data_IF_487348516619
#
_entry.id   IF_487348516619
#
_cell.length_a   1.000
_cell.length_b   1.000
_cell.length_c   1.000
_cell.angle_alpha   90.00
_cell.angle_beta   90.00
_cell.angle_gamma   90.00
#
_symmetry.space_group_name_H-M   'P 1'
#
loop_
_entity.id
_entity.type
_entity.pdbx_description
1 polymer ?
#
# COMPACT_ATOMS: atom_id res chain seq x y z
N UNK A 1 21.50 8.91 -8.74
CA UNK A 1 20.69 9.15 -7.45
C UNK A 1 19.53 7.83 -6.93
N UNK A 2 19.15 7.82 -7.87
CA UNK A 2 18.39 6.29 -7.81
C UNK A 2 18.57 5.29 -7.57
N UNK A 3 19.71 4.75 -7.76
CA UNK A 3 20.52 3.56 -6.80
C UNK A 3 20.50 3.62 -5.21
N UNK A 4 20.98 5.24 -4.73
CA UNK A 4 21.39 5.02 -3.18
C UNK A 4 19.98 5.07 -2.97
N UNK A 5 18.35 5.98 -3.37
CA UNK A 5 17.30 5.59 -2.44
C UNK A 5 16.22 4.47 -2.52
N UNK A 6 17.06 3.55 -3.87
CA UNK A 6 16.13 1.61 -3.76
C UNK A 6 17.23 0.71 -2.27
N UNK A 7 18.86 1.29 -2.77
CA UNK A 7 19.42 0.52 -1.65
C UNK A 7 18.86 0.76 -0.27
N UNK A 8 18.30 2.42 0.04
CA UNK A 8 18.13 2.84 1.24
C UNK A 8 16.71 2.12 1.88
N UNK A 9 16.25 1.84 0.79
CA UNK A 9 14.21 1.37 0.86
C UNK A 9 14.97 0.29 0.91
N UNK A 10 15.65 -0.57 0.21
CA UNK A 10 16.26 -1.98 0.86
C UNK A 10 15.97 -2.08 1.66
N UNK A 11 17.68 -1.38 2.41
CA UNK A 11 18.13 -1.64 3.91
C UNK A 11 17.74 -1.37 4.67
N UNK A 12 16.37 -0.50 4.92
CA UNK A 12 15.40 -0.01 5.91
C UNK A 12 14.43 -1.34 6.03
N UNK A 13 13.86 -2.15 4.85
CA UNK A 13 13.18 -3.13 4.65
C UNK A 13 13.55 -4.32 5.33
N UNK A 14 15.34 -4.54 4.85
CA UNK A 14 15.99 -5.67 5.48
C UNK A 14 15.88 -5.83 7.11
N UNK A 15 16.25 -4.65 7.53
CA UNK A 15 16.75 -4.09 8.68
C UNK A 15 15.40 -4.06 9.65
N UNK A 16 14.47 -3.60 9.20
CA UNK A 16 13.13 -3.71 9.50
C UNK A 16 12.47 -5.03 10.35
N UNK A 17 12.54 -5.71 8.96
CA UNK A 17 12.33 -7.44 9.19
C UNK A 17 12.99 -8.58 9.67
N UNK A 18 14.17 -8.32 9.74
CA UNK A 18 15.32 -8.57 10.24
C UNK A 18 15.36 -8.34 11.34
N UNK A 19 15.07 -6.91 12.15
CA UNK A 19 15.46 -6.88 13.65
C UNK A 19 14.20 -7.63 14.31
N UNK A 20 12.71 -7.14 13.46
CA UNK A 20 11.52 -7.91 14.05
C UNK A 20 11.62 -9.48 14.29
N UNK A 21 12.27 -10.08 13.28
CA UNK A 21 12.13 -11.74 13.63
C UNK A 21 13.13 -11.88 14.37
N UNK A 22 14.34 -11.03 14.53
CA UNK A 22 15.35 -11.34 15.64
C UNK A 22 14.84 -11.33 17.16
N UNK A 23 13.92 -10.17 17.37
CA UNK A 23 13.29 -9.79 18.62
C UNK A 23 12.51 -11.10 18.50
N UNK A 24 11.69 -11.26 18.15
CA UNK A 24 10.29 -12.12 18.34
C UNK A 24 10.74 -13.95 18.73
N UNK A 25 12.06 -14.18 18.18
CA UNK A 25 12.72 -15.39 18.65
C UNK A 25 14.20 -15.05 19.32
N UNK A 26 14.48 -14.27 19.88
CA UNK A 26 15.40 -14.35 20.88
C UNK A 26 15.42 -13.31 22.12
N UNK A 27 14.48 -12.57 21.88
CA UNK A 27 14.18 -11.43 23.20
C UNK A 27 13.27 -12.01 24.10
N UNK A 28 13.31 -11.18 24.98
CA UNK A 28 11.92 -11.74 25.99
C UNK A 28 10.85 -10.77 25.53
N UNK A 29 9.45 -11.03 25.11
CA UNK A 29 8.52 -10.68 24.70
C UNK A 29 8.04 -9.77 26.05
N UNK A 30 8.28 -10.24 27.18
CA UNK A 30 7.91 -9.64 28.06
C UNK A 30 7.99 -8.30 28.64
N UNK A 31 9.03 -7.73 27.93
CA UNK A 31 9.88 -7.09 28.02
C UNK A 31 9.07 -5.64 26.84
N UNK A 32 8.13 -4.79 27.86
CA UNK A 32 7.43 -3.40 27.15
C UNK A 32 7.81 -3.16 26.01
N UNK A 33 9.62 -2.61 25.89
CA UNK A 33 10.40 -1.87 25.02
C UNK A 33 10.38 -2.60 23.75
N UNK A 34 10.43 -3.90 23.90
CA UNK A 34 10.87 -4.76 22.82
C UNK A 34 9.18 -5.02 22.13
N UNK A 35 8.39 -4.98 22.93
CA UNK A 35 6.90 -5.27 21.97
C UNK A 35 6.80 -4.00 21.44
N UNK A 36 6.94 -3.03 21.84
CA UNK A 36 6.88 -1.30 21.35
C UNK A 36 7.34 -1.30 20.09
N UNK A 37 8.87 -1.79 20.20
CA UNK A 37 9.39 -2.12 18.87
C UNK A 37 8.55 -2.62 17.93
N UNK A 38 8.39 -3.58 18.19
CA UNK A 38 7.61 -4.96 17.25
C UNK A 38 6.95 -3.85 16.87
N UNK A 39 5.65 -3.27 17.57
CA UNK A 39 4.61 -3.07 16.77
C UNK A 39 4.56 -1.94 16.20
N UNK A 40 5.63 -1.02 16.49
CA UNK A 40 6.09 0.49 15.41
C UNK A 40 6.79 -0.33 14.83
N UNK A 41 7.18 -1.20 14.30
CA UNK A 41 8.02 -1.63 12.66
C UNK A 41 6.32 -2.37 12.38
N UNK A 42 5.54 -2.95 12.91
CA UNK A 42 4.54 -3.50 11.86
C UNK A 42 3.58 -2.82 11.83
N UNK A 43 3.29 -1.28 12.53
CA UNK A 43 2.33 -0.92 12.30
C UNK A 43 2.69 0.49 11.42
N UNK A 44 3.87 1.06 11.91
CA UNK A 44 4.56 2.28 11.24
C UNK A 44 5.80 1.95 10.14
N UNK A 45 6.73 1.01 10.50
CA UNK A 45 8.47 1.58 9.62
C UNK A 45 8.05 0.61 8.27
N UNK A 46 7.46 -0.67 8.28
CA UNK A 46 7.21 -1.19 7.72
C UNK A 46 6.12 -0.91 6.29
N UNK A 47 4.93 -0.82 6.62
CA UNK A 47 3.77 -0.28 5.66
C UNK A 47 3.72 1.17 4.85
N UNK A 48 4.76 1.84 5.83
CA UNK A 48 5.03 3.61 5.41
C UNK A 48 5.81 3.42 4.62
N UNK A 49 7.10 2.55 4.53
CA UNK A 49 7.93 2.45 3.86
C UNK A 49 7.57 2.22 2.65
N UNK A 50 7.29 0.72 2.66
CA UNK A 50 6.39 0.35 0.86
C UNK A 50 5.45 1.34 0.66
N UNK A 51 4.44 1.86 1.15
CA UNK A 51 3.49 2.43 0.89
C UNK A 51 3.41 3.60 -0.08
N UNK A 52 4.71 4.51 0.87
CA UNK A 52 5.09 5.95 0.71
C UNK A 52 6.61 6.39 0.12
N UNK A 53 7.49 5.12 -0.19
CA UNK A 53 8.58 5.08 -0.57
C UNK A 53 8.74 5.66 -2.41
N UNK A 54 7.69 5.62 -3.49
CA UNK A 54 7.58 6.15 -4.29
C UNK A 54 8.07 7.87 -4.26
N UNK A 55 7.61 8.40 -3.38
CA UNK A 55 7.75 9.92 -2.91
C UNK A 55 9.17 10.52 -3.35
N UNK A 56 10.17 9.30 -3.04
CA UNK A 56 11.43 9.34 -3.34
C UNK A 56 12.09 8.96 -4.80
N UNK A 57 11.14 8.04 -5.20
CA UNK A 57 11.38 6.77 -6.17
C UNK A 57 11.00 7.80 -7.44
N UNK A 58 10.29 8.32 -7.62
CA UNK A 58 9.77 9.02 -8.90
C UNK A 58 9.82 10.03 -9.43
N UNK A 59 10.54 11.02 -8.60
CA UNK A 59 11.72 12.02 -8.76
C UNK A 59 12.62 11.72 -10.10
N UNK A 60 13.34 10.47 -10.07
CA UNK A 60 14.69 10.45 -11.07
C UNK A 60 13.92 9.48 -12.35
N UNK A 61 12.72 9.23 -12.31
CA UNK A 61 12.21 8.26 -13.26
C UNK A 61 11.94 9.38 -14.43
N UNK A 62 12.34 8.52 -16.05
CA UNK A 62 11.83 8.87 -16.95
C UNK A 62 10.62 9.29 -17.24
N UNK A 63 9.68 8.60 -16.81
CA UNK A 63 8.01 8.11 -17.29
C UNK A 63 7.46 8.23 -15.64
N UNK A 64 7.43 9.57 -15.17
CA UNK A 64 7.12 9.50 -13.49
C UNK A 64 5.69 8.47 -13.46
N UNK A 65 4.51 8.92 -14.31
CA UNK A 65 2.93 8.64 -14.36
C UNK A 65 3.07 6.90 -14.22
N UNK A 66 3.95 5.90 -15.27
CA UNK A 66 3.83 5.15 -15.39
C UNK A 66 4.70 4.12 -14.14
N UNK A 67 5.56 4.95 -14.24
CA UNK A 67 6.60 4.26 -12.51
C UNK A 67 5.52 3.76 -11.71
N UNK A 68 4.64 5.35 -11.08
CA UNK A 68 3.83 5.30 -10.07
C UNK A 68 2.47 4.74 -10.45
N UNK A 69 1.95 4.16 -10.98
CA UNK A 69 0.83 3.54 -11.84
C UNK A 69 1.62 1.57 -11.48
N UNK A 70 2.47 1.42 -11.55
CA UNK A 70 2.98 0.14 -11.82
C UNK A 70 3.79 0.18 -9.81
N UNK A 71 4.18 1.34 -9.18
CA UNK A 71 4.55 0.78 -8.08
C UNK A 71 3.28 0.71 -6.58
N UNK A 72 2.24 1.50 -7.50
CA UNK A 72 0.96 1.13 -7.00
C UNK A 72 0.18 -0.28 -7.32
N UNK A 73 0.02 -0.29 -8.11
CA UNK A 73 0.19 -1.85 -8.80
C UNK A 73 0.38 -2.83 -8.32
N UNK A 74 1.46 -2.42 -7.54
CA UNK A 74 2.76 -3.73 -7.07
C UNK A 74 1.93 -3.65 -5.39
N UNK A 75 2.61 -2.34 -4.26
CA UNK A 75 1.73 -2.29 -3.37
C UNK A 75 0.34 -3.28 -3.53
N UNK A 76 -0.99 -2.47 -3.60
CA UNK A 76 -1.67 -2.98 -3.89
C UNK A 76 -2.17 -4.83 -4.07
N UNK A 77 -1.32 -5.20 -4.72
CA UNK A 77 -1.30 -6.66 -4.96
C UNK A 77 -0.19 -7.40 -3.54
N UNK A 78 0.69 -6.48 -3.22
CA UNK A 78 1.26 -7.12 -2.28
C UNK A 78 0.31 -7.37 -1.15
N UNK A 79 0.02 -6.06 -0.56
CA UNK A 79 -1.29 -6.41 0.36
C UNK A 79 -2.42 -7.25 0.40
N UNK A 80 -2.94 -7.19 -0.92
CA UNK A 80 -4.23 -8.20 -1.42
C UNK A 80 -3.85 -9.22 -0.70
N UNK A 81 -2.62 -10.21 -1.26
CA UNK A 81 -1.96 -11.15 -1.43
C UNK A 81 -1.89 -11.58 0.33
N UNK A 82 -1.18 -10.69 0.70
CA UNK A 82 -1.36 -10.71 2.56
C UNK A 82 -2.20 -10.53 3.18
N UNK A 83 -3.43 -10.34 2.95
CA UNK A 83 -5.02 -10.19 3.35
C UNK A 83 -5.68 -11.53 2.87
N UNK A 84 -5.15 -12.69 1.79
CA UNK A 84 -5.62 -13.45 1.46
C UNK A 84 -4.88 -14.91 1.78
N UNK A 85 -3.93 -14.49 2.39
CA UNK A 85 -2.60 -15.36 3.12
C UNK A 85 -3.48 -15.03 4.45
N UNK A 86 -3.58 -14.14 5.25
CA UNK A 86 -4.06 -13.47 6.64
C UNK A 86 -5.17 -14.59 7.02
N UNK A 87 -6.26 -14.27 5.91
CA UNK A 87 -8.04 -15.10 6.23
C UNK A 87 -8.31 -15.85 5.03
N UNK A 88 -8.70 -16.93 5.67
CA UNK A 88 -9.25 -17.95 4.69
C UNK A 88 -10.34 -16.91 3.65
N UNK A 89 -10.36 -17.41 2.39
CA UNK A 89 -11.32 -16.92 1.41
C UNK A 89 -12.73 -16.99 2.20
N UNK A 90 -13.55 -18.30 2.69
CA UNK A 90 -14.37 -18.40 3.15
C UNK A 90 -14.82 -17.56 4.08
N UNK A 91 -13.85 -16.82 5.02
CA UNK A 91 -14.02 -15.32 6.33
C UNK A 91 -13.62 -14.60 6.00
N UNK A 92 -13.74 -14.20 4.67
CA UNK A 92 -13.44 -12.85 4.50
C UNK A 92 -14.74 -11.67 4.59
N UNK A 93 -15.79 -13.02 4.88
CA UNK A 93 -16.98 -11.79 4.35
C UNK A 93 -17.11 -11.38 3.20
N UNK A 94 -18.51 -10.03 3.24
CA UNK A 94 -18.82 -9.16 2.03
C UNK A 94 -17.73 -8.52 1.84
N UNK A 95 -17.04 -7.58 2.82
CA UNK A 95 -16.08 -6.67 2.60
C UNK A 95 -14.79 -6.99 2.31
N UNK A 96 -14.51 -7.92 2.55
CA UNK A 96 -13.28 -8.77 1.72
C UNK A 96 -13.38 -9.01 0.47
N UNK A 97 -14.61 -9.61 -0.19
CA UNK A 97 -14.92 -10.17 -1.18
C UNK A 97 -15.14 -8.72 -1.90
N UNK A 98 -15.26 -7.58 -1.73
CA UNK A 98 -15.67 -6.26 -2.34
C UNK A 98 -14.47 -5.74 -2.43
N UNK A 99 -13.77 -5.92 -1.21
CA UNK A 99 -12.18 -5.16 -1.45
C UNK A 99 -11.10 -5.71 -2.15
N UNK A 100 -11.04 -7.38 -2.65
CA UNK A 100 -10.59 -7.88 -3.59
C UNK A 100 -10.64 -7.47 -4.84
N UNK A 101 -12.33 -7.46 -5.10
CA UNK A 101 -12.58 -7.68 -6.74
C UNK A 101 -12.44 -6.38 -7.11
N UNK A 102 -12.74 -5.08 -6.29
CA UNK A 102 -11.99 -3.63 -6.62
C UNK A 102 -10.59 -3.06 -6.29
N UNK A 103 -9.85 -4.00 -5.54
CA UNK A 103 -8.19 -3.72 -5.78
C UNK A 103 -8.04 -4.48 -6.98
N UNK A 104 -8.53 -5.65 -7.44
CA UNK A 104 -7.80 -6.19 -8.71
C UNK A 104 -8.79 -5.15 -10.16
N UNK A 105 -9.53 -4.92 -9.71
CA UNK A 105 -9.77 -3.72 -11.18
C UNK A 105 -9.02 -2.46 -11.08
N UNK A 106 -9.04 -1.91 -9.60
CA UNK A 106 -8.00 -0.73 -9.65
C UNK A 106 -6.30 -1.35 -10.02
N UNK A 107 -5.90 -1.98 -10.07
CA UNK A 107 -4.87 -2.55 -10.38
C UNK A 107 -4.69 -2.79 -11.84
N UNK A 108 -5.81 -3.73 -12.29
CA UNK A 108 -6.30 -3.37 -14.21
C UNK A 108 -6.01 -2.01 -14.82
N UNK A 109 -6.76 -1.35 -14.22
CA UNK A 109 -6.94 -0.36 -14.29
C UNK A 109 -5.51 0.73 -14.77
N UNK A 110 -4.78 0.61 -13.38
CA UNK A 110 -3.73 1.43 -13.52
C UNK A 110 -3.01 1.07 -14.56
N UNK A 111 -2.81 0.13 -15.12
CA UNK A 111 -1.99 -0.63 -15.93
C UNK A 111 -2.12 0.12 -17.43
N UNK A 112 -3.46 0.76 -17.41
CA UNK A 112 -3.87 1.27 -18.69
C UNK A 112 -3.92 2.65 -18.79
N UNK A 113 -4.28 3.51 -19.95
CA UNK A 113 -4.50 5.16 -19.88
C UNK A 113 -6.01 5.44 -19.46
N UNK A 114 -6.46 5.02 -19.22
CA UNK A 114 -7.86 5.59 -18.22
C UNK A 114 -7.89 6.09 -18.07
N UNK A 115 -7.05 6.05 -16.17
CA UNK A 115 -6.87 7.17 -15.35
C UNK A 115 -6.70 8.35 -16.03
N UNK A 116 -6.01 8.64 -17.13
CA UNK A 116 -5.62 9.63 -17.73
C UNK A 116 -6.57 10.52 -18.44
N UNK A 117 -7.75 9.85 -18.75
CA UNK A 117 -8.86 11.00 -19.67
C UNK A 117 -9.86 11.34 -17.68
N UNK A 118 -10.12 12.39 -18.54
CA UNK A 118 -11.32 13.01 -17.66
C UNK A 118 -12.11 12.32 -16.68
N UNK A 119 -13.05 11.31 -17.47
CA UNK A 119 -13.80 10.82 -16.86
C UNK A 119 -13.06 9.88 -16.06
N UNK A 120 -12.03 8.95 -16.75
CA UNK A 120 -11.52 7.86 -15.88
C UNK A 120 -10.82 8.62 -14.68
N UNK A 121 -10.19 9.95 -14.41
CA UNK A 121 -9.79 9.97 -13.63
C UNK A 121 -10.80 10.47 -12.41
N UNK A 122 -11.80 11.23 -13.00
CA UNK A 122 -12.72 11.05 -11.44
C UNK A 122 -13.15 9.50 -11.10
N UNK A 123 -13.95 9.34 -11.89
CA UNK A 123 -14.42 7.36 -11.76
C UNK A 123 -12.54 6.93 -10.77
N UNK A 124 -12.19 6.83 -11.40
CA UNK A 124 -10.65 6.07 -10.67
C UNK A 124 -10.67 6.57 -9.06
N UNK A 125 -10.23 7.62 -8.67
CA UNK A 125 -10.87 8.46 -7.54
C UNK A 125 -11.60 8.38 -6.71
N UNK A 126 -13.06 8.24 -7.14
CA UNK A 126 -14.09 7.60 -6.62
C UNK A 126 -13.77 6.33 -5.76
N UNK A 127 -13.84 5.42 -7.01
CA UNK A 127 -13.06 4.05 -6.94
C UNK A 127 -12.01 3.84 -5.53
N UNK A 128 -11.15 4.40 -5.89
CA UNK A 128 -9.95 4.29 -4.76
C UNK A 128 -10.82 4.59 -3.23
N UNK A 129 -11.38 5.91 -3.23
CA UNK A 129 -12.05 6.27 -1.90
C UNK A 129 -12.96 4.46 -1.77
N UNK A 130 -14.00 4.50 -2.65
CA UNK A 130 -14.48 3.15 -2.18
C UNK A 130 -13.78 2.10 -1.54
N UNK A 131 -12.64 1.71 -2.53
CA UNK A 131 -11.66 0.53 -1.63
C UNK A 131 -11.29 0.92 -0.12
N UNK A 132 -11.21 2.55 -0.13
CA UNK A 132 -10.51 2.45 1.44
C UNK A 132 -11.65 2.01 2.37
N UNK A 133 -12.72 2.25 2.22
CA UNK A 133 -13.99 1.87 2.73
C UNK A 133 -14.24 0.16 3.08
N UNK A 134 -13.92 -0.35 1.95
CA UNK A 134 -13.39 -1.88 1.69
C UNK A 134 -12.14 -2.73 2.66
N UNK A 135 -11.06 -1.66 2.81
CA UNK A 135 -10.33 -1.86 3.13
C UNK A 135 -10.53 -2.00 4.66
N UNK A 136 -11.08 -0.91 4.93
CA UNK A 136 -11.08 -0.74 6.78
C UNK A 136 -12.60 -1.69 7.04
N UNK A 137 -13.86 -1.95 5.91
CA UNK A 137 -15.05 -2.87 6.32
C UNK A 137 -13.71 -4.26 6.45
N UNK A 138 -13.19 -4.55 5.56
CA UNK A 138 -12.84 -6.45 6.10
C UNK A 138 -11.89 -5.71 6.90
N UNK A 139 -11.11 -5.00 7.72
CA UNK A 139 -10.66 -5.05 8.93
C UNK A 139 -11.14 -5.34 9.37
N UNK A 140 -12.15 -4.36 9.83
CA UNK A 140 -13.46 -4.56 11.24
C UNK A 140 -13.85 -5.74 11.13
N UNK A 141 -14.09 -6.33 10.51
CA UNK A 141 -15.11 -7.90 10.29
C UNK A 141 -14.32 -9.11 10.17
N UNK A 142 -12.90 -8.88 9.96
CA UNK A 142 -11.68 -10.09 9.98
C UNK A 142 -11.21 -9.83 11.39
N UNK A 143 -10.94 -9.15 12.06
CA UNK A 143 -10.37 -9.21 12.75
C UNK A 143 -10.50 -10.37 13.89
N UNK A 144 -11.49 -11.14 14.29
CA UNK A 144 -12.00 -11.91 15.31
C UNK A 144 -10.95 -13.65 14.64
N UNK A 145 -11.28 -13.43 13.49
CA UNK A 145 -10.55 -14.50 12.70
C UNK A 145 -8.86 -14.47 12.12
N UNK A 146 -8.07 -13.49 12.89
CA UNK A 146 -6.82 -12.98 12.26
C UNK A 146 -5.64 -14.66 13.01
N UNK A 147 -6.05 -15.13 14.28
CA UNK A 147 -5.33 -16.11 14.88
C UNK A 147 -5.21 -17.66 14.26
N UNK A 148 -5.92 -18.60 13.26
CA UNK A 148 -5.63 -19.65 13.19
C UNK A 148 -4.50 -19.99 12.55
N UNK A 149 -3.28 -19.30 12.10
CA UNK A 149 -2.25 -20.10 11.31
C UNK A 149 -1.51 -19.98 12.18
N UNK A 150 -1.05 -18.85 13.12
CA UNK A 150 0.06 -18.92 13.81
C UNK A 150 -0.02 -19.28 14.97
N UNK A 151 -0.99 -19.75 15.93
CA UNK A 151 -1.83 -19.71 17.14
C UNK A 151 -1.01 -21.25 17.68
N UNK A 152 -1.16 -22.19 16.87
CA UNK A 152 -0.25 -23.43 16.70
C UNK A 152 1.19 -23.45 16.73
N UNK A 153 2.17 -23.05 17.81
CA UNK A 153 3.44 -22.83 17.90
C UNK A 153 3.77 -22.09 19.18
N UNK A 154 5.15 -21.90 19.24
CA UNK A 154 5.79 -21.16 20.58
C UNK A 154 5.32 -19.65 20.22
N UNK A 155 5.35 -18.82 21.35
CA UNK A 155 5.53 -17.13 21.66
C UNK A 155 5.80 -16.99 20.26
N UNK A 156 6.91 -17.36 19.78
CA UNK A 156 7.47 -16.10 18.89
C UNK A 156 6.65 -16.41 17.50
N UNK A 157 5.83 -17.70 16.97
CA UNK A 157 5.29 -17.90 16.14
C UNK A 157 3.99 -17.07 15.93
N UNK A 158 3.38 -17.44 16.93
CA UNK A 158 2.37 -16.50 17.67
C UNK A 158 2.42 -14.82 16.96
N UNK A 159 3.60 -14.16 17.70
CA UNK A 159 3.97 -12.62 17.49
C UNK A 159 4.01 -12.85 15.77
N UNK A 160 4.94 -13.65 15.65
CA UNK A 160 4.95 -13.42 14.13
C UNK A 160 3.46 -13.75 13.21
N UNK A 161 2.43 -14.24 13.50
CA UNK A 161 1.29 -14.05 12.96
C UNK A 161 0.47 -12.90 13.08
N UNK A 162 0.99 -12.13 14.31
CA UNK A 162 0.56 -10.66 14.67
C UNK A 162 0.95 -9.78 14.40
N UNK A 163 2.37 -10.09 13.77
CA UNK A 163 2.88 -9.10 13.15
C UNK A 163 2.55 -9.05 11.40
N UNK A 164 2.34 -10.10 10.85
CA UNK A 164 2.18 -10.06 9.81
C UNK A 164 0.59 -9.67 9.53
N UNK A 165 -0.08 -9.80 10.48
CA UNK A 165 -1.53 -8.90 10.14
C UNK A 165 -1.32 -8.07 10.57
N UNK A 166 -0.58 -7.40 11.42
CA UNK A 166 -0.76 -5.57 11.26
C UNK A 166 -0.19 -5.19 10.20
N UNK A 167 0.84 -5.89 9.66
CA UNK A 167 1.76 -5.41 8.02
C UNK A 167 0.60 -5.36 7.12
N UNK A 168 -0.42 -6.37 7.28
CA UNK A 168 -1.30 -6.54 6.12
C UNK A 168 -2.29 -5.77 6.53
N UNK A 169 -3.03 -5.29 7.92
CA UNK A 169 -4.23 -4.37 7.84
C UNK A 169 -3.62 -2.68 7.82
N UNK A 170 -2.75 -3.07 8.01
CA UNK A 170 -1.87 -0.83 7.98
C UNK A 170 -1.63 -0.74 6.33
N UNK A 171 -0.87 -2.09 5.56
CA UNK A 171 -0.78 -1.65 4.26
C UNK A 171 -1.61 -1.93 3.85
N UNK A 172 -2.83 -1.81 3.83
CA UNK A 172 -4.14 -2.14 3.09
C UNK A 172 -4.53 -1.05 2.96
N UNK A 173 -4.85 -0.38 4.27
CA UNK A 173 -4.99 1.13 4.48
C UNK A 173 -4.47 2.11 4.01
N UNK A 174 -3.01 1.84 4.16
CA UNK A 174 -2.21 3.22 3.98
C UNK A 174 -1.92 2.72 2.06
N UNK A 175 -1.94 1.73 1.81
CA UNK A 175 -1.73 1.59 0.04
C UNK A 175 -2.88 2.69 -0.10
N UNK A 176 -4.35 2.37 0.25
CA UNK A 176 -4.95 3.29 -0.49
C UNK A 176 -5.25 4.87 0.08
N UNK A 177 -4.77 5.44 0.80
CA UNK A 177 -4.03 6.33 1.12
C UNK A 177 -3.08 7.03 0.38
N UNK A 178 -2.21 6.17 0.16
CA UNK A 178 -1.19 5.97 -1.01
C UNK A 178 -1.42 6.40 -2.53
N UNK A 179 -2.44 5.97 -2.68
CA UNK A 179 -3.54 6.05 -3.66
C UNK A 179 -4.06 7.41 -4.29
N UNK A 180 -4.99 7.44 -2.73
CA UNK A 180 -5.36 8.97 -3.19
C UNK A 180 -4.54 10.39 -3.46
N UNK A 181 -3.48 10.43 -2.30
CA UNK A 181 -2.26 10.86 -3.04
C UNK A 181 -1.67 11.27 -3.84
N UNK A 182 -1.28 10.44 -4.19
CA UNK A 182 -0.87 10.55 -5.84
C UNK A 182 -1.65 10.78 -6.81
N UNK A 183 -3.21 10.33 -6.94
CA UNK A 183 -4.42 10.43 -7.59
C UNK A 183 -4.79 12.18 -7.94
N UNK A 184 -4.20 13.14 -6.58
CA UNK A 184 -4.60 14.34 -6.66
C UNK A 184 -3.17 15.05 -7.16
N UNK A 185 -2.10 14.48 -6.71
CA UNK A 185 -0.95 14.85 -7.96
C UNK A 185 -1.05 14.67 -9.77
N UNK A 186 -1.68 13.47 -9.80
CA UNK A 186 -2.07 13.69 -11.43
C UNK A 186 -3.01 14.20 -12.09
N UNK A 187 -4.09 14.65 -10.60
CA UNK A 187 -4.63 15.73 -11.27
C UNK A 187 -4.62 17.21 -11.31
N UNK A 188 -3.91 17.86 -10.56
CA UNK A 188 -3.01 19.04 -10.54
C UNK A 188 -1.81 18.63 -11.58
N UNK A 189 -1.17 18.25 -12.70
CA UNK A 189 -0.64 17.87 -13.22
C UNK A 189 -1.09 17.81 -14.62
N UNK A 190 -1.99 17.03 -14.50
CA UNK A 190 -2.96 17.37 -15.73
C UNK A 190 -3.82 19.00 -16.11
N UNK A 191 -4.08 19.68 -15.14
CA UNK A 191 -4.76 20.56 -15.04
C UNK A 191 -3.52 21.89 -15.70
N UNK A 192 -2.22 21.59 -15.14
CA UNK A 192 -1.10 22.67 -15.41
C UNK A 192 -1.10 22.18 -16.88
N UNK A 193 -1.16 20.86 -17.34
CA UNK A 193 -0.41 20.62 -18.99
C UNK A 193 -1.51 21.33 -19.70
N UNK A 194 -2.53 21.12 -19.39
CA UNK A 194 -4.44 21.67 -20.17
C UNK A 194 -3.78 23.33 -20.52
N UNK A 195 -3.46 24.06 -19.20
CA UNK A 195 -3.18 25.54 -19.22
C UNK A 195 -2.10 25.48 -19.99
N UNK A 196 -0.64 24.81 -20.07
CA UNK A 196 0.37 25.28 -21.02
C UNK A 196 -0.06 24.93 -22.52
N UNK A 197 -1.17 24.08 -22.72
CA UNK A 197 -1.54 23.75 -24.33
C UNK A 197 -1.80 24.96 -24.52
N UNK A 198 -3.02 25.24 -23.85
CA UNK A 198 -4.15 26.82 -24.23
C UNK A 198 -3.59 27.09 -24.12
N UNK A 199 -2.37 27.85 -23.65
CA UNK A 199 -1.38 29.08 -23.75
C UNK A 199 -0.50 28.74 -24.85
N UNK A 200 -0.12 27.77 -24.84
CA UNK A 200 1.00 27.32 -26.40
C UNK A 200 -0.09 27.78 -27.47
N UNK A 201 -1.41 27.25 -27.55
CA UNK A 201 -2.12 27.17 -28.62
C UNK A 201 -2.44 28.86 -28.92
N UNK A 202 -2.78 29.81 -27.90
CA UNK A 202 -3.26 31.59 -28.29
C UNK A 202 -1.50 31.48 -28.49
N UNK A 203 -0.58 31.66 -27.92
CA UNK A 203 1.06 32.15 -28.69
C UNK A 203 1.10 31.94 -29.96
N UNK A 204 0.15 30.68 -30.62
CA UNK A 204 0.65 30.01 -31.88
C UNK A 204 -0.80 30.82 -32.97
N UNK A 205 -1.33 31.98 -32.50
CA UNK A 205 -2.92 32.16 -33.54
C UNK A 205 -2.22 33.59 -33.34
N UNK A 206 -0.91 34.29 -32.76
CA UNK A 206 -0.64 35.02 -32.81
C UNK A 206 0.57 35.67 -34.11
#
# INVERSE_FOLDING_TARGET
MRRIYLRNFATIMVLGLASALFIMFNLSLDNILTYIILKVTSFGVIPITLCFSWVWLWRDSKEPFKFLGLWNSGTMLIFLVMNVLRVRIERLGGFGILYAVLSLFLIVVSLTDWPYTKYGSFLTGALILLNVVFAFGMVMTTFEFIHPYFSLGSTGYQELGMFITEVSVMGALLTASSQLYWHEILTKRREQMIIEQLFADLDAED
#
